data_IF_200015629805
#
_entry.id   IF_200015629805
#
_cell.length_a   1.000
_cell.length_b   1.000
_cell.length_c   1.000
_cell.angle_alpha   90.00
_cell.angle_beta   90.00
_cell.angle_gamma   90.00
#
_symmetry.space_group_name_H-M   'P 1'
#
loop_
_entity.id
_entity.type
_entity.pdbx_description
1 polymer ?
#
# COMPACT_ATOMS: atom_id res chain seq x y z
N UNK A 1 11.02 -17.76 -6.01
CA UNK A 1 11.63 -18.85 -5.62
C UNK A 1 11.40 -19.62 -6.43
N UNK A 2 12.17 -20.62 -7.05
CA UNK A 2 11.73 -22.00 -8.03
C UNK A 2 11.28 -23.13 -7.28
N UNK A 3 10.31 -23.70 -7.29
CA UNK A 3 9.30 -24.94 -6.65
C UNK A 3 10.20 -26.01 -7.30
N UNK A 4 10.21 -26.53 -5.38
CA UNK A 4 11.19 -27.97 -5.76
C UNK A 4 10.04 -28.79 -6.87
N UNK A 5 11.24 -29.55 -7.26
CA UNK A 5 10.58 -31.07 -8.26
C UNK A 5 9.66 -30.46 -9.46
N UNK A 6 9.87 -29.05 -9.52
CA UNK A 6 9.08 -28.43 -11.49
C UNK A 6 9.61 -27.60 -11.86
N UNK A 7 9.73 -27.48 -13.11
CA UNK A 7 10.32 -25.89 -14.05
C UNK A 7 9.50 -25.39 -13.90
N UNK A 8 9.07 -24.48 -12.51
CA UNK A 8 8.58 -23.49 -12.36
C UNK A 8 8.71 -23.04 -10.94
N UNK A 9 8.45 -21.17 -11.33
CA UNK A 9 8.86 -20.44 -9.85
C UNK A 9 7.69 -19.52 -10.00
N UNK A 10 7.57 -19.17 -8.62
CA UNK A 10 6.48 -18.04 -7.98
C UNK A 10 7.38 -16.72 -7.37
N UNK A 11 6.87 -15.99 -7.65
CA UNK A 11 7.26 -14.23 -7.54
C UNK A 11 7.18 -14.21 -6.29
N UNK A 12 8.00 -13.93 -5.10
CA UNK A 12 7.33 -13.60 -3.32
C UNK A 12 7.82 -12.53 -3.32
N UNK A 13 7.06 -11.72 -2.80
CA UNK A 13 7.09 -10.66 -2.23
C UNK A 13 7.45 -10.87 -0.72
N UNK A 14 9.16 -10.19 0.02
CA UNK A 14 9.31 -10.76 0.99
C UNK A 14 9.04 -9.55 2.29
N UNK A 15 8.70 -8.50 1.60
CA UNK A 15 8.14 -7.33 2.40
C UNK A 15 9.79 -6.77 2.19
N UNK A 16 9.84 -5.21 3.00
CA UNK A 16 10.80 -4.31 2.86
C UNK A 16 12.49 -4.06 3.74
N UNK A 17 13.20 -3.84 2.74
CA UNK A 17 14.78 -3.95 3.65
C UNK A 17 15.05 -2.53 4.17
N UNK A 18 15.82 -2.26 4.61
CA UNK A 18 16.17 -0.66 4.97
C UNK A 18 16.54 0.07 3.41
N UNK A 19 16.76 1.18 3.31
CA UNK A 19 16.95 2.09 2.05
C UNK A 19 18.38 2.20 2.42
N UNK A 20 19.20 2.23 3.24
CA UNK A 20 20.67 1.91 3.74
C UNK A 20 20.97 0.49 2.80
N UNK A 21 20.59 0.02 2.38
CA UNK A 21 21.02 -1.77 2.66
C UNK A 21 20.27 -1.79 1.06
N UNK A 22 19.85 -0.68 0.15
CA UNK A 22 19.03 -1.36 -0.95
C UNK A 22 19.76 -1.34 -2.30
N UNK A 23 21.26 -1.00 -2.23
CA UNK A 23 21.89 -1.28 -3.23
C UNK A 23 21.77 -2.57 -3.73
N UNK A 24 22.54 -2.97 -4.76
CA UNK A 24 22.70 -3.93 -5.68
C UNK A 24 23.85 -4.96 -5.20
N UNK A 25 24.53 -4.92 -4.41
CA UNK A 25 25.79 -5.26 -3.70
C UNK A 25 25.29 -5.67 -2.08
N UNK A 26 24.72 -4.21 -1.17
CA UNK A 26 24.40 -5.17 -0.23
C UNK A 26 22.83 -6.10 0.08
N UNK A 27 21.99 -5.94 -0.83
CA UNK A 27 21.08 -6.51 -0.95
C UNK A 27 21.52 -8.28 -0.81
N UNK A 28 22.64 -8.87 -1.63
CA UNK A 28 23.10 -9.97 -1.44
C UNK A 28 23.26 -10.78 -0.06
N UNK A 29 23.29 -9.84 1.10
CA UNK A 29 23.26 -10.07 2.06
C UNK A 29 21.94 -11.39 2.44
N UNK A 30 20.59 -10.68 1.52
CA UNK A 30 19.21 -10.98 1.67
C UNK A 30 18.91 -12.58 1.68
N UNK A 31 19.78 -12.60 0.40
CA UNK A 31 19.78 -14.24 -0.25
C UNK A 31 19.58 -15.44 0.68
N UNK A 32 18.36 -16.30 0.06
CA UNK A 32 18.33 -17.50 0.54
C UNK A 32 19.33 -18.36 -0.22
N UNK A 33 19.29 -19.63 0.94
CA UNK A 33 20.40 -20.52 0.33
C UNK A 33 19.28 -21.39 0.65
N UNK A 34 19.35 -22.80 -0.55
CA UNK A 34 19.12 -24.10 -0.04
C UNK A 34 17.37 -24.57 -0.12
N UNK A 35 16.10 -24.91 0.19
CA UNK A 35 15.17 -25.43 0.21
C UNK A 35 14.71 -24.80 1.38
N UNK A 36 13.53 -23.64 1.19
CA UNK A 36 12.83 -22.91 2.29
C UNK A 36 11.33 -23.28 2.33
N UNK A 37 10.34 -23.10 3.32
CA UNK A 37 9.68 -22.91 3.27
C UNK A 37 8.76 -21.77 3.08
N UNK A 38 7.54 -21.19 2.80
CA UNK A 38 7.20 -20.02 2.62
C UNK A 38 5.73 -20.26 2.46
N UNK A 39 5.32 -19.45 3.45
CA UNK A 39 3.71 -19.29 3.71
C UNK A 39 3.51 -17.97 3.72
N UNK A 40 2.12 -17.74 2.85
CA UNK A 40 1.73 -16.32 2.85
C UNK A 40 0.33 -16.23 1.88
N UNK A 41 0.35 -15.10 1.49
CA UNK A 41 -1.08 -14.78 0.55
C UNK A 41 -0.69 -14.31 -0.45
N UNK A 42 -1.55 -15.72 -2.00
CA UNK A 42 -1.58 -15.28 -3.15
C UNK A 42 -2.17 -14.13 -3.48
N UNK A 43 -1.74 -12.70 -4.32
CA UNK A 43 -1.76 -12.11 -4.94
C UNK A 43 -2.18 -12.05 -6.15
N UNK A 44 -2.65 -11.71 -7.08
CA UNK A 44 -2.86 -11.58 -8.44
C UNK A 44 -1.43 -10.64 -8.96
N UNK A 45 -1.23 -10.97 -10.29
CA UNK A 45 -0.14 -10.09 -11.38
C UNK A 45 -0.41 -8.61 -11.28
N UNK A 46 0.16 -7.44 -10.62
CA UNK A 46 -0.04 -6.28 -11.23
C UNK A 46 -0.40 -6.12 -12.16
N UNK A 47 -0.98 -4.90 -12.57
CA UNK A 47 -1.47 -4.16 -14.08
C UNK A 47 -0.41 -2.97 -13.69
N UNK A 48 0.20 -2.99 -14.90
CA UNK A 48 1.05 -1.54 -14.87
C UNK A 48 0.09 -0.69 -16.12
N UNK A 49 0.42 0.90 -15.47
CA UNK A 49 -0.56 1.71 -15.89
C UNK A 49 -0.08 1.97 -17.09
N UNK A 50 -1.38 2.53 -17.87
CA UNK A 50 -0.93 2.88 -19.41
C UNK A 50 -0.48 4.52 -19.48
N UNK A 51 0.09 4.77 -18.26
CA UNK A 51 0.36 6.48 -18.29
C UNK A 51 2.28 6.07 -17.93
N UNK A 52 2.53 6.03 -19.50
CA UNK A 52 3.99 6.13 -19.39
C UNK A 52 5.21 6.37 -18.45
N UNK A 53 4.77 7.61 -17.77
CA UNK A 53 5.47 8.09 -16.73
C UNK A 53 5.55 7.34 -15.21
N UNK A 54 4.45 6.70 -15.22
CA UNK A 54 4.27 5.67 -14.15
C UNK A 54 4.78 4.50 -14.40
N UNK A 55 4.56 4.18 -15.71
CA UNK A 55 4.99 2.85 -15.70
C UNK A 55 6.82 2.88 -15.73
N UNK A 56 6.72 1.22 -15.24
CA UNK A 56 8.44 0.93 -15.14
C UNK A 56 9.02 1.42 -16.71
N UNK A 57 10.48 1.35 -16.71
CA UNK A 57 10.92 1.86 -18.29
C UNK A 57 10.74 0.75 -18.75
N UNK A 58 10.24 1.00 -20.27
CA UNK A 58 10.42 0.06 -21.07
C UNK A 58 11.98 -0.58 -21.69
N UNK A 59 12.23 -1.26 -22.13
CA UNK A 59 13.73 -2.33 -21.82
C UNK A 59 13.79 -1.62 -23.45
N UNK A 60 15.20 -1.38 -23.95
CA UNK A 60 15.55 -1.41 -24.97
C UNK A 60 16.29 -2.44 -25.33
N UNK A 61 16.35 -2.83 -27.11
CA UNK A 61 17.09 -3.92 -27.23
C UNK A 61 18.83 -3.69 -26.72
N UNK A 62 19.28 -4.76 -26.36
CA UNK A 62 20.44 -4.41 -25.27
C UNK A 62 21.00 -3.93 -23.90
N UNK A 63 19.57 -3.01 -23.75
CA UNK A 63 19.75 -2.58 -22.42
C UNK A 63 19.89 -3.59 -20.98
N UNK A 64 20.65 -3.04 -19.78
CA UNK A 64 20.64 -4.44 -19.01
C UNK A 64 19.38 -4.82 -18.44
N UNK A 65 19.19 -5.61 -17.50
CA UNK A 65 17.92 -6.10 -17.00
C UNK A 65 17.97 -5.03 -15.44
N UNK A 66 16.48 -5.02 -15.67
CA UNK A 66 15.93 -4.15 -14.77
C UNK A 66 16.39 -4.97 -13.58
N UNK A 67 17.14 -3.69 -12.77
CA UNK A 67 17.15 -3.60 -11.23
C UNK A 67 16.29 -3.37 -9.99
N UNK A 68 15.13 -2.65 -10.39
CA UNK A 68 13.63 -2.35 -9.90
C UNK A 68 12.45 -2.25 -10.34
N UNK A 69 11.53 -2.74 -9.54
CA UNK A 69 9.85 -2.65 -10.45
C UNK A 69 9.18 -1.59 -9.45
N UNK A 70 8.31 -1.05 -9.99
CA UNK A 70 7.35 -0.30 -9.45
C UNK A 70 6.15 -1.27 -9.44
N UNK A 71 5.60 -2.19 -10.17
CA UNK A 71 4.67 -2.82 -10.46
C UNK A 71 5.27 -4.20 -10.29
N UNK A 72 4.57 -5.31 -9.57
CA UNK A 72 5.10 -6.80 -10.06
C UNK A 72 4.18 -7.30 -10.58
N UNK A 73 4.22 -6.66 -12.26
CA UNK A 73 3.90 -7.21 -13.34
C UNK A 73 4.41 -8.64 -14.05
N UNK A 74 4.24 -9.57 -13.26
CA UNK A 74 4.63 -10.88 -14.02
C UNK A 74 4.84 -11.18 -15.61
N UNK A 75 4.33 -10.60 -16.30
CA UNK A 75 4.50 -10.85 -17.86
C UNK A 75 5.08 -9.29 -18.15
N UNK A 76 6.00 -8.43 -17.30
CA UNK A 76 6.63 -7.31 -17.65
C UNK A 76 8.14 -8.46 -17.25
N UNK A 77 7.77 -9.12 -15.93
CA UNK A 77 9.18 -9.42 -15.09
C UNK A 77 9.44 -10.57 -16.09
N UNK A 78 8.49 -11.66 -16.39
CA UNK A 78 8.59 -13.15 -16.79
C UNK A 78 10.29 -13.30 -17.58
N UNK A 79 10.36 -12.01 -18.87
CA UNK A 79 11.57 -12.42 -19.83
C UNK A 79 13.24 -12.24 -18.90
N UNK A 80 12.59 -11.80 -17.70
CA UNK A 80 14.09 -11.50 -16.84
C UNK A 80 14.36 -13.22 -15.94
N UNK A 81 13.60 -13.91 -15.87
CA UNK A 81 13.69 -15.05 -15.05
C UNK A 81 13.69 -16.02 -16.24
N UNK A 82 14.30 -16.86 -15.36
CA UNK A 82 14.84 -18.55 -16.63
C UNK A 82 13.57 -19.20 -16.33
N UNK A 83 12.63 -19.19 -15.47
CA UNK A 83 11.90 -20.37 -15.54
C UNK A 83 10.03 -19.46 -15.49
N UNK A 84 9.28 -20.55 -15.72
CA UNK A 84 8.17 -20.10 -15.95
C UNK A 84 7.53 -19.77 -14.66
N UNK A 85 6.57 -17.90 -14.83
CA UNK A 85 6.17 -17.82 -13.16
C UNK A 85 4.77 -18.58 -13.16
N UNK A 86 4.62 -19.00 -12.14
CA UNK A 86 2.94 -19.00 -11.77
C UNK A 86 2.67 -17.95 -11.99
N UNK A 87 1.39 -17.61 -12.46
CA UNK A 87 -0.02 -16.57 -12.43
C UNK A 87 0.06 -15.91 -11.30
N UNK A 88 0.66 -15.81 -10.24
CA UNK A 88 0.44 -15.40 -8.43
C UNK A 88 1.50 -14.71 -8.13
N UNK A 89 1.79 -13.82 -7.12
CA UNK A 89 2.37 -13.63 -6.14
C UNK A 89 2.38 -14.03 -4.76
N UNK A 90 3.27 -14.62 -3.94
CA UNK A 90 3.13 -14.31 -2.97
C UNK A 90 3.37 -14.03 -1.75
N UNK A 91 2.86 -12.92 -0.90
CA UNK A 91 2.90 -11.65 -0.14
C UNK A 91 3.49 -12.60 1.33
N UNK A 92 4.28 -12.91 1.39
CA UNK A 92 4.67 -13.21 2.81
C UNK A 92 4.03 -12.29 4.54
N UNK A 93 3.64 -13.25 5.09
CA UNK A 93 3.08 -12.49 6.71
C UNK A 93 4.38 -12.39 7.40
N UNK A 94 5.32 -13.65 7.56
CA UNK A 94 6.38 -14.07 8.04
C UNK A 94 7.63 -13.86 7.76
N UNK A 95 8.80 -13.50 8.33
CA UNK A 95 10.05 -13.53 7.57
C UNK A 95 10.22 -14.98 7.28
N UNK A 96 10.51 -15.11 5.85
CA UNK A 96 11.52 -16.07 5.38
C UNK A 96 12.85 -16.79 5.59
N UNK A 97 13.05 -18.28 6.57
CA UNK A 97 13.98 -18.54 6.75
C UNK A 97 14.34 -18.18 7.69
N UNK A 98 13.48 -17.64 8.69
CA UNK A 98 13.65 -17.03 9.89
C UNK A 98 14.97 -16.16 9.94
N UNK A 99 14.66 -15.24 8.77
CA UNK A 99 16.10 -14.06 8.91
C UNK A 99 15.10 -13.00 8.58
N UNK A 100 15.35 -12.25 9.10
CA UNK A 100 14.83 -10.29 8.91
C UNK A 100 15.91 -9.55 9.31
N UNK A 101 16.24 -8.68 8.55
CA UNK A 101 15.34 -8.23 7.03
C UNK A 101 15.35 -9.39 6.04
N UNK A 102 14.62 -9.08 4.91
CA UNK A 102 13.57 -8.35 4.81
C UNK A 102 12.43 -8.57 5.57
N UNK A 103 11.16 -7.48 6.03
CA UNK A 103 10.37 -7.44 6.79
C UNK A 103 9.23 -7.29 6.20
N UNK A 104 8.04 -8.40 6.37
CA UNK A 104 7.20 -8.76 5.36
C UNK A 104 5.81 -7.26 5.83
N UNK A 105 5.43 -7.26 5.04
CA UNK A 105 4.35 -5.74 5.10
C UNK A 105 3.27 -6.59 6.27
N UNK A 106 3.51 -4.80 7.05
CA UNK A 106 2.37 -5.10 8.33
C UNK A 106 1.14 -5.18 7.93
N UNK A 107 0.60 -5.91 8.42
CA UNK A 107 -1.02 -5.91 7.99
C UNK A 107 -0.98 -4.11 8.84
N UNK A 108 -2.12 -3.72 8.05
CA UNK A 108 -2.17 -2.43 7.84
C UNK A 108 -3.84 -2.30 9.29
N UNK A 109 -3.04 -2.40 10.23
CA UNK A 109 -3.93 -1.97 11.70
C UNK A 109 -4.95 -0.72 11.29
N UNK A 110 -6.39 -1.33 10.45
CA UNK A 110 -7.46 -0.77 10.04
C UNK A 110 -8.32 -0.22 11.40
N UNK A 111 -7.82 -0.73 12.60
CA UNK A 111 -8.28 0.14 13.93
C UNK A 111 -7.51 1.43 13.94
N UNK A 112 -7.95 2.38 13.09
CA UNK A 112 -8.55 3.48 13.01
C UNK A 112 -8.89 4.40 14.33
N UNK A 113 -7.90 4.78 15.01
CA UNK A 113 -8.45 5.07 16.65
C UNK A 113 -9.18 6.14 16.78
N UNK A 114 -9.67 6.19 17.95
CA UNK A 114 -11.20 6.62 18.43
C UNK A 114 -11.97 6.98 17.39
N UNK A 115 -12.64 6.83 16.34
CA UNK A 115 -13.03 7.36 15.31
C UNK A 115 -14.67 8.38 16.06
N UNK A 116 -14.89 7.82 17.22
CA UNK A 116 -16.08 8.21 18.10
C UNK A 116 -15.42 10.02 18.97
N UNK A 117 -14.07 10.07 19.01
CA UNK A 117 -13.63 11.53 19.13
C UNK A 117 -14.27 12.41 18.28
N UNK A 118 -13.84 11.78 17.10
CA UNK A 118 -13.99 12.97 15.86
C UNK A 118 -15.54 12.63 15.05
N UNK A 119 -16.40 11.57 15.54
CA UNK A 119 -17.59 12.00 15.60
C UNK A 119 -18.64 12.97 16.39
N UNK A 120 -17.79 13.03 17.59
CA UNK A 120 -18.39 13.95 18.78
C UNK A 120 -17.99 15.31 18.31
N UNK A 121 -16.70 15.26 17.68
CA UNK A 121 -16.94 16.78 17.57
C UNK A 121 -17.32 17.26 16.63
N UNK A 122 -17.74 16.88 15.38
CA UNK A 122 -18.67 17.10 14.65
C UNK A 122 -20.25 16.74 14.75
N UNK A 123 -20.46 16.34 15.49
CA UNK A 123 -22.15 16.26 16.43
C UNK A 123 -22.04 17.83 17.36
N UNK A 124 -21.02 18.39 18.28
CA UNK A 124 -20.78 19.61 19.02
C UNK A 124 -21.13 21.16 18.28
N UNK A 125 -20.19 20.66 16.83
CA UNK A 125 -20.70 21.71 16.69
C UNK A 125 -21.39 22.29 15.27
N UNK A 126 -22.25 21.29 14.91
CA UNK A 126 -23.90 21.30 14.33
C UNK A 126 -24.67 21.10 15.28
N UNK A 127 -24.68 20.71 16.79
CA UNK A 127 -25.78 21.25 18.14
C UNK A 127 -25.25 23.05 18.33
N UNK A 128 -23.71 23.37 18.20
CA UNK A 128 -23.81 24.86 18.39
C UNK A 128 -24.22 25.55 16.98
N UNK A 129 -24.12 25.43 16.00
CA UNK A 129 -24.52 26.02 14.93
C UNK A 129 -26.36 26.01 14.90
N UNK A 130 -27.15 24.65 14.81
CA UNK A 130 -28.25 24.79 15.14
C UNK A 130 -29.15 25.70 16.47
N UNK A 131 -28.00 25.31 17.31
CA UNK A 131 -28.94 25.64 18.86
C UNK A 131 -28.26 27.74 18.70
N UNK A 132 -27.49 28.37 18.58
CA UNK A 132 -26.63 29.48 18.24
C UNK A 132 -27.53 30.14 17.16
N UNK A 133 -27.83 29.43 15.97
CA UNK A 133 -28.44 29.83 14.54
C UNK A 133 -30.39 30.46 15.32
N UNK A 134 -30.86 29.43 15.65
CA UNK A 134 -32.09 29.75 16.16
C UNK A 134 -32.23 30.36 17.18
N UNK A 135 -31.53 30.75 18.33
CA UNK A 135 -31.38 31.71 19.37
C UNK A 135 -31.00 33.31 18.48
N UNK A 136 -30.33 33.28 17.63
CA UNK A 136 -30.17 35.04 16.99
C UNK A 136 -31.20 35.12 16.11
N UNK A 137 -32.21 34.12 15.36
CA UNK A 137 -33.31 34.25 14.50
C UNK A 137 -34.11 34.64 16.04
N UNK A 138 -34.30 34.12 16.75
CA UNK A 138 -35.45 34.73 17.66
C UNK A 138 -35.17 35.50 18.49
N UNK A 139 -34.09 35.83 18.32
CA UNK A 139 -33.78 37.43 19.17
C UNK A 139 -33.69 38.49 17.89
N UNK A 140 -33.11 38.65 16.98
CA UNK A 140 -33.41 39.31 15.65
C UNK A 140 -34.91 39.61 15.38
N UNK A 141 -35.80 38.53 15.43
CA UNK A 141 -37.03 38.74 15.28
C UNK A 141 -37.85 39.39 16.23
N UNK A 142 -37.24 39.36 17.16
CA UNK A 142 -37.79 40.50 18.31
C UNK A 142 -37.19 41.76 18.35
N UNK A 143 -36.31 42.13 17.81
CA UNK A 143 -35.85 43.35 17.67
C UNK A 143 -36.32 43.98 16.55
N UNK A 144 -37.11 43.78 15.57
CA UNK A 144 -37.65 44.80 14.70
C UNK A 144 -39.14 44.75 14.79
N UNK A 145 -39.51 44.48 15.79
CA UNK A 145 -41.29 45.11 15.98
C UNK A 145 -41.17 46.09 16.85
N UNK A 146 -40.34 47.12 17.30
CA UNK A 146 -40.07 48.12 18.38
C UNK A 146 -39.98 49.47 17.70
N UNK A 147 -39.71 49.26 16.04
CA UNK A 147 -39.53 50.30 15.00
C UNK A 147 -40.40 50.88 14.27
N UNK A 148 -41.35 51.61 14.46
CA UNK A 148 -42.62 52.61 13.99
C UNK A 148 -42.70 53.75 14.92
N UNK A 149 -41.93 54.76 14.72
CA UNK A 149 -42.57 56.45 15.01
C UNK A 149 -43.40 57.15 14.58
N UNK A 150 -44.30 57.44 15.16
CA UNK A 150 -45.47 58.29 14.64
C UNK A 150 -44.71 59.63 14.13
#
# INVERSE_FOLDING_TARGET
LRIEGRDAAVLVDRGWIPASQSSPGERTAFSLSGAVEVAGIGRPSQREPDIALLADPTRGPGSPPLDAWRFLDLSAIQPQVPYPLLPVILEVSEPVGGVSPPKPQSEIDLSEGSHLGYAIEWFAFAAIALLGGAAWLVRSARTTTSGKPS
#
